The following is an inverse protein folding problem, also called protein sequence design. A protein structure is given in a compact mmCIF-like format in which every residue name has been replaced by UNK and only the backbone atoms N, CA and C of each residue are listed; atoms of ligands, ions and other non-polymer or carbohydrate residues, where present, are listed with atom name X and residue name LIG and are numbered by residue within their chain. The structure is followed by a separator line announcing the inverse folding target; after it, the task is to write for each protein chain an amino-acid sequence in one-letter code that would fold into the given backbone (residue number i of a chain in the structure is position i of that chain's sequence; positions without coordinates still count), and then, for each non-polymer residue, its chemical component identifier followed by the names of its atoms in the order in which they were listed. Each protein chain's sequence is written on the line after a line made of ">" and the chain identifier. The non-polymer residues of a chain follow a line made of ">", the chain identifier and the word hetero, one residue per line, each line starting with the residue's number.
data_IF_540857625248
#
_entry.id   IF_540857625248
#
_cell.length_a   1.000
_cell.length_b   1.000
_cell.length_c   1.000
_cell.angle_alpha   90.00
_cell.angle_beta   90.00
_cell.angle_gamma   90.00
#
_symmetry.space_group_name_H-M   'P 1'
#
loop_
_entity.id
_entity.type
_entity.pdbx_description
1 polymer ?
#
# COMPACT_ATOMS: atom_id res chain seq x y z
N UNK A 1 22.29 -3.08 -3.52
CA UNK A 1 20.85 -2.99 -3.26
C UNK A 1 20.19 -2.02 -3.72
N UNK A 2 19.28 -1.78 -4.87
CA UNK A 2 18.64 -0.49 -5.92
C UNK A 2 17.42 0.07 -5.61
N UNK A 3 17.41 0.06 -4.18
CA UNK A 3 16.28 0.29 -3.28
C UNK A 3 16.20 2.03 -3.20
N UNK A 4 16.70 2.36 -4.01
CA UNK A 4 16.74 4.38 -4.51
C UNK A 4 16.08 4.64 -5.56
N UNK A 5 16.12 3.58 -6.73
CA UNK A 5 15.21 4.09 -7.87
C UNK A 5 13.40 5.01 -7.50
N UNK A 6 13.64 5.86 -8.10
CA UNK A 6 12.19 6.53 -8.22
C UNK A 6 10.89 5.97 -8.65
N UNK A 7 11.59 4.92 -9.82
CA UNK A 7 9.99 4.30 -10.15
C UNK A 7 9.54 2.82 -9.34
N UNK A 8 10.72 2.71 -8.71
CA UNK A 8 10.33 1.24 -7.75
C UNK A 8 9.63 1.87 -6.34
N UNK A 9 9.90 3.07 -6.07
CA UNK A 9 9.54 3.79 -4.68
C UNK A 9 8.14 3.69 -5.25
N UNK A 10 8.04 4.79 -6.29
CA UNK A 10 6.02 5.00 -6.94
C UNK A 10 5.21 3.71 -7.05
N UNK A 11 6.38 2.64 -7.93
CA UNK A 11 5.46 1.05 -7.55
C UNK A 11 5.14 0.87 -6.15
N UNK A 12 5.79 0.49 -5.27
CA UNK A 12 5.57 0.30 -3.87
C UNK A 12 4.45 1.30 -3.68
N UNK A 13 4.38 2.46 -3.45
CA UNK A 13 3.93 3.37 -2.95
C UNK A 13 2.28 3.26 -3.42
N UNK A 14 1.84 2.61 -4.80
CA UNK A 14 1.12 2.57 -5.48
C UNK A 14 0.36 1.41 -5.16
N UNK A 15 1.17 0.01 -4.89
CA UNK A 15 0.65 -1.17 -4.82
C UNK A 15 -0.56 -0.88 -3.15
N UNK A 16 0.89 -0.53 -1.87
CA UNK A 16 0.35 0.37 -0.85
C UNK A 16 -0.79 0.78 -0.96
N UNK A 17 -0.71 2.18 -1.74
CA UNK A 17 -2.48 2.58 -1.81
C UNK A 17 -3.42 1.85 -2.20
N UNK A 18 -3.20 1.20 -3.16
CA UNK A 18 -4.24 0.12 -3.72
C UNK A 18 -4.52 -0.19 -2.54
N UNK A 19 -4.16 -1.72 -1.93
CA UNK A 19 -4.33 -2.63 -1.19
C UNK A 19 -5.35 -1.49 0.06
N UNK A 20 -4.34 -0.49 0.77
CA UNK A 20 -4.94 0.13 1.65
C UNK A 20 -6.46 0.65 0.83
N UNK A 21 -6.53 1.52 0.08
CA UNK A 21 -7.55 1.71 -0.47
C UNK A 21 -9.22 0.84 -0.53
N UNK A 22 -8.58 0.16 -1.60
CA UNK A 22 -9.46 -1.13 -1.86
C UNK A 22 -10.11 -1.88 -0.31
N UNK A 23 -9.40 -2.46 0.31
CA UNK A 23 -9.75 -2.70 1.67
C UNK A 23 -10.62 -2.52 2.78
N UNK A 24 -10.06 -0.80 2.76
CA UNK A 24 -11.33 0.00 3.43
C UNK A 24 -12.17 -0.09 2.59
N UNK A 25 -12.57 0.29 1.40
CA UNK A 25 -13.75 0.44 0.63
C UNK A 25 -14.80 -0.46 0.86
N UNK A 26 -13.93 -1.92 0.36
CA UNK A 26 -14.42 -3.39 0.87
C UNK A 26 -14.97 -3.82 1.82
N UNK A 27 -14.68 -3.05 3.45
CA UNK A 27 -15.00 -3.08 4.47
C UNK A 27 -16.51 -2.38 4.59
N UNK A 28 -16.04 -1.00 4.50
CA UNK A 28 -17.19 0.05 4.80
C UNK A 28 -18.32 -0.86 3.73
N UNK A 29 -18.27 -0.99 2.52
CA UNK A 29 -18.97 -1.76 1.39
C UNK A 29 -20.11 -2.80 2.29
N UNK A 30 -19.42 -3.58 3.10
CA UNK A 30 -19.56 -4.97 3.50
C UNK A 30 -19.99 -4.68 4.77
N UNK A 31 -19.96 -3.30 5.63
CA UNK A 31 -20.61 -2.81 6.48
C UNK A 31 -21.98 -2.45 6.44
N UNK A 32 -22.28 -2.30 5.02
CA UNK A 32 -23.97 -1.51 4.68
C UNK A 32 -23.92 -0.49 4.29
N UNK A 33 -22.25 0.68 4.10
CA UNK A 33 -22.07 1.48 3.30
C UNK A 33 -22.57 1.55 1.77
N UNK A 34 -22.33 2.68 0.93
CA UNK A 34 -22.39 3.08 -0.84
C UNK A 34 -21.42 2.43 -1.19
N UNK A 35 -21.33 1.66 -2.74
CA UNK A 35 -20.16 2.00 -3.31
C UNK A 35 -19.55 3.50 -3.57
N UNK A 36 -18.54 3.85 -3.16
CA UNK A 36 -17.98 4.75 -3.77
C UNK A 36 -17.99 5.23 -5.69
N UNK A 37 -18.16 6.42 -5.60
CA UNK A 37 -17.93 6.63 -7.32
C UNK A 37 -16.34 6.26 -7.61
N UNK A 38 -15.87 5.38 -8.85
CA UNK A 38 -14.52 5.22 -9.55
C UNK A 38 -13.94 6.84 -9.31
N UNK A 39 -14.06 7.57 -9.47
CA UNK A 39 -12.85 8.91 -9.68
C UNK A 39 -12.92 9.32 -7.61
N UNK A 40 -13.84 9.00 -6.94
CA UNK A 40 -13.31 9.38 -5.57
C UNK A 40 -12.33 8.45 -4.82
N UNK A 41 -12.57 7.07 -5.26
CA UNK A 41 -11.54 5.99 -4.85
C UNK A 41 -9.87 6.36 -5.78
N UNK A 42 -10.32 6.76 -7.22
CA UNK A 42 -9.02 7.16 -8.07
C UNK A 42 -8.00 8.31 -7.06
N UNK A 43 -9.18 9.52 -6.76
CA UNK A 43 -8.51 10.22 -5.60
C UNK A 43 -8.09 9.61 -4.25
N UNK A 44 -8.59 8.73 -3.75
CA UNK A 44 -8.18 9.02 -2.20
C UNK A 44 -6.57 7.76 -2.88
N UNK A 45 -6.83 6.77 -3.50
CA UNK A 45 -5.86 6.17 -4.10
C UNK A 45 -4.22 7.18 -4.44
N UNK A 46 -4.75 8.46 -5.07
CA UNK A 46 -3.56 9.28 -5.31
C UNK A 46 -3.24 9.73 -4.74
N UNK A 47 -3.87 10.44 -3.41
CA UNK A 47 -3.44 11.09 -2.57
C UNK A 47 -2.50 10.49 -1.48
N UNK A 48 -3.20 9.21 -1.45
CA UNK A 48 -2.71 7.79 0.03
C UNK A 48 -1.25 7.49 -1.01
N UNK A 49 -0.93 7.40 -2.45
CA UNK A 49 0.48 7.00 -3.19
C UNK A 49 1.26 8.26 -3.03
N UNK A 50 0.87 9.42 -2.95
CA UNK A 50 1.30 10.88 -3.12
C UNK A 50 2.15 11.16 -1.31
N UNK A 51 1.31 10.34 -0.53
CA UNK A 51 1.77 10.58 1.07
C UNK A 51 3.03 9.23 1.18
N UNK A 52 2.48 8.38 0.55
CA UNK A 52 3.69 7.06 0.56
C UNK A 52 4.95 7.06 0.12
N UNK A 53 5.26 7.49 -1.59
CA UNK A 53 6.08 8.14 -2.20
C UNK A 53 7.41 8.30 -0.75
N UNK A 54 7.29 9.92 -0.34
CA UNK A 54 8.14 9.88 0.42
C UNK A 54 9.03 9.26 1.40
N UNK A 55 7.91 8.40 2.05
CA UNK A 55 7.63 7.31 3.23
C UNK A 55 8.87 5.99 2.71
N UNK A 56 8.37 5.54 1.60
CA UNK A 56 9.45 4.74 0.58
C UNK A 56 11.10 5.23 0.41
N UNK A 57 11.41 6.10 1.12
CA UNK A 57 12.88 6.86 0.47
C UNK A 57 13.44 5.46 1.94
N UNK A 58 12.95 5.41 3.10
CA UNK A 58 13.77 4.12 4.07
C UNK A 58 13.05 3.32 3.61
N UNK A 59 14.09 2.11 3.88
CA UNK A 59 13.56 0.95 4.35
C UNK A 59 13.00 0.65 5.80
N UNK A 60 11.38 0.27 5.92
CA UNK A 60 10.76 0.11 6.98
C UNK A 60 10.58 -1.73 7.55
N UNK A 61 11.13 -1.54 8.67
CA UNK A 61 10.50 -2.96 9.09
C UNK A 61 9.29 -3.32 9.06
N UNK A 62 8.93 -4.52 9.64
CA UNK A 62 7.54 -4.77 10.09
C UNK A 62 6.14 -3.98 10.69
N UNK A 63 7.09 -3.52 12.02
CA UNK A 63 6.39 -2.36 12.69
C UNK A 63 6.03 -1.38 11.86
N UNK A 64 7.19 -0.66 10.88
CA UNK A 64 6.96 0.83 10.20
C UNK A 64 6.12 0.27 9.39
N UNK A 65 5.80 -0.88 8.88
CA UNK A 65 4.95 -0.79 7.79
C UNK A 65 3.17 -0.72 9.02
N UNK A 66 3.34 -1.74 9.71
CA UNK A 66 2.24 -1.23 10.12
C UNK A 66 1.82 -0.49 10.94
N UNK A 67 2.78 0.55 11.54
CA UNK A 67 1.99 1.75 11.99
C UNK A 67 1.92 2.48 10.69
N UNK A 68 2.19 2.26 9.18
CA UNK A 68 1.86 3.02 8.13
C UNK A 68 0.31 2.78 7.80
N UNK A 69 0.07 1.63 8.01
CA UNK A 69 -1.21 0.88 7.66
C UNK A 69 -1.87 1.26 8.19
N UNK A 70 -1.74 1.27 9.60
CA UNK A 70 -2.57 1.79 10.63
C UNK A 70 -2.96 3.40 10.25
N UNK A 71 -1.99 4.07 10.35
CA UNK A 71 -2.53 5.51 9.91
C UNK A 71 -3.43 5.59 8.64
N UNK A 72 -2.93 5.13 7.60
CA UNK A 72 -3.74 4.92 6.29
C UNK A 72 -5.28 4.51 6.54
N UNK A 73 -5.16 3.37 7.14
CA UNK A 73 -6.80 2.99 7.55
C UNK A 73 -7.43 3.84 8.34
N UNK A 74 -6.95 4.48 9.17
CA UNK A 74 -7.69 5.41 10.18
C UNK A 74 -8.12 6.98 9.22
N UNK A 75 -7.11 7.34 8.39
CA UNK A 75 -7.48 8.78 7.23
C UNK A 75 -8.01 8.36 6.57
N UNK A 76 -8.76 6.85 5.93
CA UNK A 76 -9.15 6.48 4.53
C UNK A 76 -10.70 6.14 5.33
N UNK A 77 -10.72 5.78 6.22
CA UNK A 77 -11.78 5.42 7.36
C UNK A 77 -12.46 6.80 7.65
N UNK A 78 -12.14 7.79 8.15
CA UNK A 78 -12.23 8.84 8.48
C UNK A 78 -13.16 9.76 6.86
N UNK A 79 -12.10 10.09 6.05
CA UNK A 79 -12.18 10.31 4.62
C UNK A 79 -13.32 9.29 3.88
N UNK A 80 -13.96 8.56 4.04
CA UNK A 80 -15.47 7.76 3.49
C UNK A 80 -16.38 7.83 4.21
N UNK A 81 -16.39 8.08 5.87
CA UNK A 81 -17.21 8.14 6.60
C UNK A 81 -17.49 9.54 5.79
N UNK A 82 -16.75 10.59 6.19
CA UNK A 82 -17.43 12.05 5.83
C UNK A 82 -17.79 11.88 4.20
N UNK A 83 -17.60 10.91 3.00
CA UNK A 83 -17.70 11.09 2.25
C UNK A 83 -19.12 10.66 1.69
N UNK A 84 -19.55 9.56 3.19
CA UNK A 84 -21.03 8.95 2.77
C UNK A 84 -22.06 9.51 3.73
N UNK A 85 -21.61 11.17 4.17
CA UNK A 85 -22.90 12.42 4.75
C UNK A 85 -23.09 11.79 6.09
N UNK A 86 -22.71 10.40 6.56
CA UNK A 86 -23.22 10.25 7.92
C UNK A 86 -22.07 10.50 8.97
N UNK A 87 -22.18 11.63 9.57
CA UNK A 87 -21.70 11.80 10.93
C UNK A 87 -21.48 11.06 12.10
N UNK A 88 -22.53 10.37 12.12
CA UNK A 88 -23.36 9.50 13.59
C UNK A 88 -22.27 7.97 13.21
N UNK A 89 -21.27 7.67 12.23
CA UNK A 89 -20.20 7.18 11.93
C UNK A 89 -19.25 7.41 12.21
N UNK A 90 -18.62 8.60 12.88
CA UNK A 90 -17.59 8.98 13.81
C UNK A 90 -16.86 8.75 14.77
N UNK A 91 -17.58 7.87 15.87
CA UNK A 91 -17.58 7.03 16.66
C UNK A 91 -17.77 5.54 16.20
N UNK A 92 -16.38 4.77 15.52
CA UNK A 92 -16.43 4.09 15.44
C UNK A 92 -16.35 2.41 16.68
N UNK A 93 -17.84 1.99 16.77
CA UNK A 93 -17.81 1.14 17.48
C UNK A 93 -16.42 -0.31 17.56
N UNK A 94 -16.37 -0.70 18.60
CA UNK A 94 -14.80 -1.63 18.96
C UNK A 94 -14.74 -2.55 18.10
N UNK A 95 -15.87 -3.16 17.52
CA UNK A 95 -15.85 -3.82 16.57
C UNK A 95 -15.44 -3.78 14.78
N UNK A 96 -15.79 -2.36 14.42
CA UNK A 96 -15.35 -2.22 13.18
C UNK A 96 -13.71 -1.58 13.36
N UNK A 97 -13.12 -0.53 14.46
CA UNK A 97 -11.63 -0.30 14.94
C UNK A 97 -10.88 -2.21 15.17
N UNK A 98 -11.53 -2.82 15.58
CA UNK A 98 -11.13 -3.91 15.52
C UNK A 98 -10.67 -4.65 13.54
N UNK A 99 -11.90 -4.90 13.56
CA UNK A 99 -11.83 -5.03 11.65
C UNK A 99 -10.54 -3.98 11.10
N UNK A 100 -10.67 -2.96 11.32
CA UNK A 100 -9.22 -1.75 10.50
C UNK A 100 -8.27 -2.16 10.87
N UNK A 101 -8.02 -2.38 12.14
CA UNK A 101 -6.74 -3.15 12.92
C UNK A 101 -6.07 -4.46 12.37
N UNK A 102 -6.99 -5.50 11.98
CA UNK A 102 -6.91 -6.80 11.29
C UNK A 102 -6.75 -6.75 9.81
N UNK A 103 -7.53 -5.54 9.14
CA UNK A 103 -6.95 -5.41 7.77
C UNK A 103 -5.79 -4.85 8.26
N UNK A 104 -5.42 -3.44 8.92
CA UNK A 104 -4.37 -3.29 8.70
C UNK A 104 -2.56 -4.08 8.71
N UNK A 105 -3.06 -5.04 9.75
CA UNK A 105 -1.89 -5.99 10.39
C UNK A 105 -1.96 -6.84 9.05
N UNK A 106 -2.74 -7.41 8.33
CA UNK A 106 -2.91 -8.14 6.90
C UNK A 106 -2.37 -7.48 5.78
N UNK A 107 -2.53 -6.03 5.81
CA UNK A 107 -1.92 -5.52 4.60
C UNK A 107 -0.47 -5.10 4.60
N UNK A 108 -0.14 -4.92 5.88
CA UNK A 108 1.69 -4.66 6.34
C UNK A 108 1.89 -6.07 6.05
N UNK A 109 1.73 -7.56 6.79
CA UNK A 109 2.07 -8.25 6.36
C UNK A 109 2.33 -8.65 4.86
N UNK A 110 0.92 -8.85 4.29
CA UNK A 110 1.25 -8.81 2.95
C UNK A 110 2.08 -8.11 2.31
N UNK A 111 2.36 -6.69 2.73
CA UNK A 111 3.24 -5.68 1.75
C UNK A 111 4.82 -5.96 1.91
N UNK A 112 5.23 -6.49 3.55
CA UNK A 112 6.23 -6.80 3.75
C UNK A 112 6.93 -7.93 3.19
N UNK A 113 6.33 -9.44 2.98
CA UNK A 113 6.16 -10.39 2.41
C UNK A 113 6.35 -9.85 0.40
N UNK A 114 5.63 -9.03 -0.04
CA UNK A 114 5.68 -8.62 -1.57
C UNK A 114 6.95 -7.50 -1.41
N UNK A 115 7.40 -6.91 -0.62
CA UNK A 115 8.69 -6.25 -0.53
C UNK A 115 10.16 -7.31 -0.75
N UNK A 116 10.13 -8.14 -0.01
CA UNK A 116 10.90 -9.29 0.14
C UNK A 116 11.17 -10.00 -1.30
N UNK A 117 9.75 -10.49 -1.84
CA UNK A 117 9.84 -11.18 -3.00
C UNK A 117 10.54 -10.78 -4.14
N UNK A 118 10.12 -8.83 -4.48
CA UNK A 118 10.46 -8.19 -5.42
C UNK A 118 12.03 -7.89 -5.05
N UNK A 119 12.53 -7.79 -3.84
CA UNK A 119 14.11 -7.94 -3.27
C UNK A 119 14.27 -9.22 -4.41
N UNK A 120 14.19 -10.35 -3.75
CA UNK A 120 14.50 -11.58 -4.14
C UNK A 120 13.92 -11.91 -6.32
N UNK A 121 13.32 -11.48 -6.62
CA UNK A 121 12.66 -11.08 -8.34
C UNK A 121 14.20 -10.43 -8.61
N UNK A 122 14.19 -8.82 -8.09
CA UNK A 122 16.00 -8.40 -8.70
C UNK A 122 17.00 -9.09 -8.64
N UNK A 123 17.09 -9.53 -7.51
CA UNK A 123 18.01 -10.18 -7.72
C UNK A 123 18.62 -11.83 -8.43
N UNK A 124 17.35 -12.18 -8.45
CA UNK A 124 17.51 -13.51 -9.52
C UNK A 124 17.64 -12.40 -11.28
N UNK A 125 17.13 -11.55 -11.38
CA UNK A 125 16.92 -10.44 -12.58
C UNK A 125 18.38 -10.41 -13.12
N UNK A 126 18.91 -9.88 -11.69
CA UNK A 126 20.89 -9.49 -11.69
C UNK A 126 21.80 -10.41 -11.94
N UNK A 127 21.24 -11.72 -11.27
CA UNK A 127 22.14 -12.70 -11.90
C UNK A 127 22.55 -13.25 -12.91
N UNK A 128 20.64 -13.45 -13.90
CA UNK A 128 20.72 -14.08 -15.13
C UNK A 128 21.21 -13.14 -15.86
N UNK A 129 20.49 -11.95 -16.23
CA UNK A 129 20.77 -10.54 -16.94
C UNK A 129 22.19 -10.35 -16.99
N UNK A 130 23.07 -9.80 -15.54
CA UNK A 130 24.61 -9.14 -15.87
C UNK A 130 25.75 -10.85 -16.97
N UNK A 131 25.41 -11.53 -16.57
CA UNK A 131 26.21 -12.27 -17.38
C UNK A 131 26.11 -12.56 -18.74
N UNK A 132 24.92 -12.77 -19.31
CA UNK A 132 24.47 -12.39 -20.59
C UNK A 132 25.19 -11.14 -21.17
N UNK A 133 24.41 -10.09 -20.39
CA UNK A 133 25.24 -8.63 -20.55
C UNK A 133 27.01 -8.69 -20.82
N UNK A 134 27.48 -9.45 -19.47
CA UNK A 134 29.15 -9.23 -19.88
C UNK A 134 29.59 -9.86 -21.33
N UNK A 135 28.90 -11.26 -21.38
CA UNK A 135 29.02 -11.76 -22.20
C UNK A 135 28.88 -11.23 -23.92
N UNK A 136 28.05 -10.47 -23.62
CA UNK A 136 27.58 -9.51 -24.73
C UNK A 136 28.87 -8.41 -25.33
N UNK A 137 28.94 -7.79 -24.12
CA UNK A 137 29.91 -6.75 -24.10
C UNK A 137 31.60 -7.51 -24.26
N UNK A 138 31.61 -8.52 -23.91
CA UNK A 138 33.11 -9.03 -24.25
C UNK A 138 33.19 -9.90 -25.86
N UNK A 139 32.02 -9.91 -26.27
CA UNK A 139 31.94 -10.19 -27.75
C UNK A 139 31.58 -9.37 -28.64
N UNK A 140 32.14 -8.01 -28.41
CA UNK A 140 32.06 -6.29 -28.92
C UNK A 140 33.03 -5.52 -29.15
#
# INVERSE_FOLDING_TARGET
>A
MHVGRPLIRGFRALVFAVACTGVTAALHFAAGGHRFDPLHLAAAVAAVTAAAVPLGKRQRGPLGLLAACIAAQSVLHVWFTLASGHLAHLDPGLTMTGVHLLAAAVTALWLARGDAALAALADLLTLFAAPALALLLAAA
#
